data_IF_166446836608
#
_entry.id   IF_166446836608
#
_cell.length_a   1.000
_cell.length_b   1.000
_cell.length_c   1.000
_cell.angle_alpha   90.00
_cell.angle_beta   90.00
_cell.angle_gamma   90.00
#
_symmetry.space_group_name_H-M   'P 1'
#
loop_
_entity.id
_entity.type
_entity.pdbx_description
1 polymer ?
#
# COMPACT_ATOMS: atom_id res chain seq x y z
N UNK A 1 14.70 -14.35 10.06
CA UNK A 1 14.77 -13.09 8.87
C UNK A 1 16.28 -12.75 8.22
N UNK A 2 16.80 -13.38 7.31
CA UNK A 2 18.02 -13.11 7.20
C UNK A 2 18.81 -11.82 7.02
N UNK A 3 19.61 -11.39 7.43
CA UNK A 3 19.97 -9.95 8.10
C UNK A 3 20.26 -9.63 5.92
N UNK A 4 20.64 -10.74 4.96
CA UNK A 4 20.80 -10.53 3.68
C UNK A 4 19.59 -9.87 2.74
N UNK A 5 18.61 -10.32 3.62
CA UNK A 5 17.05 -10.17 2.74
C UNK A 5 16.65 -8.74 2.53
N UNK A 6 17.03 -7.89 3.43
CA UNK A 6 16.92 -6.46 3.22
C UNK A 6 17.58 -5.48 3.43
N UNK A 7 18.13 -5.07 1.78
CA UNK A 7 19.77 -4.27 1.85
C UNK A 7 19.59 -2.87 2.08
N UNK A 8 18.35 -2.33 2.00
CA UNK A 8 17.98 -1.00 2.54
C UNK A 8 16.62 -0.80 2.54
N UNK A 9 16.44 0.57 3.09
CA UNK A 9 14.71 1.32 3.00
C UNK A 9 14.74 2.51 2.89
N UNK A 10 13.84 3.33 2.07
CA UNK A 10 13.87 4.66 1.64
C UNK A 10 12.37 4.68 2.11
N UNK A 11 11.94 6.37 1.83
CA UNK A 11 10.68 6.52 2.05
C UNK A 11 10.13 6.87 0.33
N UNK A 12 9.08 6.13 -0.19
CA UNK A 12 8.95 6.68 -1.25
C UNK A 12 7.16 7.44 -1.37
N UNK A 13 6.99 8.12 -2.63
CA UNK A 13 6.29 8.85 -2.39
C UNK A 13 4.54 7.80 -2.86
N UNK A 14 3.38 8.52 -2.49
CA UNK A 14 2.28 7.25 -2.66
C UNK A 14 2.20 7.17 -4.89
N UNK A 15 2.38 8.45 -5.11
CA UNK A 15 2.54 7.85 -6.54
C UNK A 15 3.54 7.14 -7.02
N UNK A 16 4.20 6.28 -6.07
CA UNK A 16 5.38 5.20 -6.79
C UNK A 16 4.48 4.27 -6.32
N UNK A 17 3.43 3.78 -5.60
CA UNK A 17 3.48 2.58 -5.02
C UNK A 17 3.34 1.42 -5.90
N UNK A 18 2.82 1.69 -7.21
CA UNK A 18 2.51 0.81 -8.33
C UNK A 18 3.93 0.23 -8.82
N UNK A 19 4.61 0.79 -8.70
CA UNK A 19 5.90 0.57 -9.52
C UNK A 19 6.65 -0.03 -8.53
N UNK A 20 6.71 -0.15 -6.99
CA UNK A 20 7.85 -0.36 -6.16
C UNK A 20 7.15 -1.62 -5.16
N UNK A 21 5.84 -1.54 -5.56
CA UNK A 21 5.06 -3.21 -4.88
C UNK A 21 4.48 -3.30 -5.78
N UNK A 22 4.37 -5.05 -5.23
CA UNK A 22 3.73 -5.92 -5.69
C UNK A 22 1.89 -5.83 -5.69
N UNK A 23 1.07 -6.10 -7.13
CA UNK A 23 0.15 -5.27 -7.11
C UNK A 23 -0.86 -5.60 -6.09
N UNK A 24 -1.08 -6.89 -5.33
CA UNK A 24 -1.80 -7.48 -4.17
C UNK A 24 -1.75 -6.05 -3.15
N UNK A 25 -0.41 -5.45 -3.11
CA UNK A 25 0.38 -4.55 -1.91
C UNK A 25 -0.37 -3.44 -2.33
N UNK A 26 -0.02 -3.06 -3.70
CA UNK A 26 -0.35 -1.37 -4.40
C UNK A 26 -1.76 -1.23 -4.06
N UNK A 27 -2.83 -2.33 -4.16
CA UNK A 27 -4.10 -1.72 -4.38
C UNK A 27 -4.61 -1.40 -2.64
N UNK A 28 -4.39 -1.88 -1.76
CA UNK A 28 -4.14 -2.36 -0.50
C UNK A 28 -3.31 -0.43 0.18
N UNK A 29 -2.40 -0.17 -0.72
CA UNK A 29 -2.00 0.82 0.05
C UNK A 29 -2.71 2.28 -0.61
N UNK A 30 -3.08 2.11 -2.52
CA UNK A 30 -3.82 3.41 -2.82
C UNK A 30 -4.96 3.14 -2.01
N UNK A 31 -6.00 2.34 -1.45
CA UNK A 31 -7.18 2.62 -0.58
C UNK A 31 -7.06 3.27 0.47
N UNK A 32 -6.02 2.99 1.33
CA UNK A 32 -5.51 3.61 2.66
C UNK A 32 -4.71 4.95 2.12
N UNK A 33 -4.41 5.23 1.11
CA UNK A 33 -3.77 6.62 1.03
C UNK A 33 -5.16 7.43 0.66
N UNK A 34 -6.48 6.90 -0.20
CA UNK A 34 -7.42 7.76 -0.35
C UNK A 34 -7.95 7.64 0.73
N UNK A 35 -8.67 6.96 1.93
CA UNK A 35 -9.21 6.72 2.77
C UNK A 35 -8.58 7.70 3.59
N UNK A 36 -7.16 7.95 3.81
CA UNK A 36 -6.67 9.08 4.85
C UNK A 36 -6.90 10.56 3.92
N UNK A 37 -6.77 10.44 2.56
CA UNK A 37 -6.90 11.90 2.55
C UNK A 37 -8.54 12.31 2.34
N UNK A 38 -9.84 11.30 2.40
CA UNK A 38 -10.93 12.01 2.73
C UNK A 38 -11.26 11.60 4.27
N UNK A 39 -10.44 11.19 5.04
CA UNK A 39 -10.64 10.96 6.57
C UNK A 39 -11.32 9.91 7.19
N UNK A 40 -11.51 9.23 6.20
CA UNK A 40 -12.46 7.99 6.23
C UNK A 40 -11.70 6.62 6.57
N UNK A 41 -12.16 5.94 7.35
CA UNK A 41 -11.91 4.36 6.93
C UNK A 41 -12.82 3.23 5.84
N UNK A 42 -11.30 2.84 5.58
CA UNK A 42 -11.47 1.48 4.36
C UNK A 42 -11.58 0.56 4.83
N UNK A 43 -12.59 -0.62 4.77
CA UNK A 43 -12.61 -1.88 4.98
C UNK A 43 -12.23 -2.61 3.65
N UNK A 44 -11.26 -3.44 3.30
CA UNK A 44 -11.34 -4.25 2.12
C UNK A 44 -11.65 -5.59 2.31
N UNK A 45 -12.37 -5.99 1.82
CA UNK A 45 -12.07 -7.33 1.34
C UNK A 45 -11.54 -8.04 0.05
N UNK A 46 -10.83 -8.88 0.04
CA UNK A 46 -9.72 -9.46 -0.84
C UNK A 46 -8.83 -8.43 -1.26
N UNK A 47 -8.96 -7.54 -1.16
CA UNK A 47 -8.25 -5.81 -1.20
C UNK A 47 -9.43 -4.86 -2.13
N UNK A 48 -10.67 -5.82 -2.33
CA UNK A 48 -11.14 -4.73 -2.83
C UNK A 48 -12.41 -4.00 -2.24
N UNK A 49 -12.77 -2.80 -2.26
CA UNK A 49 -13.68 -1.79 -1.37
C UNK A 49 -14.85 -2.82 -1.38
N UNK A 50 -15.62 -2.69 0.62
CA UNK A 50 -16.99 -3.41 0.33
C UNK A 50 -17.95 -2.40 0.20
N UNK A 51 -18.58 -2.48 -0.26
CA UNK A 51 -20.28 -1.31 -0.37
C UNK A 51 -21.54 -1.73 0.36
#
# INVERSE_FOLDING_TARGET
MDPAELTGYEFQGVASIAEVTIPRLARRLIHGARARAEGTMAYLENGEAVS
#
